data_IF_712250744172
#
_entry.id   IF_712250744172
#
_cell.length_a   1.000
_cell.length_b   1.000
_cell.length_c   1.000
_cell.angle_alpha   90.00
_cell.angle_beta   90.00
_cell.angle_gamma   90.00
#
_symmetry.space_group_name_H-M   'P 1'
#
loop_
_entity.id
_entity.type
_entity.pdbx_description
1 polymer ?
#
# COMPACT_ATOMS: atom_id res chain seq x y z
N UNK A 1 -18.20 17.25 -41.35
CA UNK A 1 -18.78 17.25 -40.62
C UNK A 1 -18.84 16.25 -39.39
N UNK A 2 -18.45 16.02 -38.52
CA UNK A 2 -18.94 15.48 -37.05
C UNK A 2 -18.78 16.17 -35.80
N UNK A 3 -20.00 16.15 -35.22
CA UNK A 3 -20.45 16.75 -33.86
C UNK A 3 -20.08 15.44 -33.10
N UNK A 4 -20.04 15.78 -31.98
CA UNK A 4 -19.96 15.16 -30.66
C UNK A 4 -18.64 14.23 -30.15
N UNK A 5 -17.57 14.48 -29.07
CA UNK A 5 -18.60 15.20 -28.00
C UNK A 5 -17.05 14.76 -26.76
N UNK A 6 -16.87 16.23 -26.05
CA UNK A 6 -16.33 15.85 -24.65
C UNK A 6 -14.86 15.03 -24.26
N UNK A 7 -13.77 16.20 -23.87
CA UNK A 7 -12.78 15.59 -22.91
C UNK A 7 -11.64 15.04 -23.24
N UNK A 8 -10.93 15.76 -23.39
CA UNK A 8 -9.82 15.43 -23.35
C UNK A 8 -8.27 16.80 -22.25
N UNK A 9 -9.15 16.84 -21.10
CA UNK A 9 -8.36 17.72 -20.57
C UNK A 9 -7.64 16.85 -19.59
N UNK A 10 -7.85 15.05 -19.11
CA UNK A 10 -6.58 14.67 -18.67
C UNK A 10 -5.63 14.07 -19.01
N UNK A 11 -4.70 14.55 -18.73
CA UNK A 11 -3.23 13.45 -18.64
C UNK A 11 -2.19 14.82 -19.34
N UNK A 12 -2.45 16.11 -19.18
CA UNK A 12 -0.68 16.53 -19.46
C UNK A 12 0.20 16.46 -18.23
N UNK A 13 0.02 16.09 -17.11
CA UNK A 13 1.35 16.24 -16.39
C UNK A 13 2.30 14.51 -16.34
N UNK A 14 1.86 13.62 -16.90
CA UNK A 14 2.79 12.64 -17.28
C UNK A 14 3.60 12.64 -18.63
N UNK A 15 3.46 14.05 -19.67
CA UNK A 15 3.99 13.94 -20.60
C UNK A 15 5.04 14.92 -20.29
N UNK A 16 5.54 15.95 -19.48
CA UNK A 16 6.57 16.63 -19.80
C UNK A 16 7.69 16.12 -19.10
N UNK A 17 7.53 15.00 -18.06
CA UNK A 17 9.49 14.06 -17.91
C UNK A 17 9.48 14.04 -18.40
N UNK A 18 9.04 13.21 -19.84
CA UNK A 18 9.42 12.41 -21.12
C UNK A 18 10.12 13.47 -21.79
N UNK A 19 10.71 15.12 -21.83
CA UNK A 19 11.04 15.94 -22.85
C UNK A 19 12.69 15.90 -22.31
N UNK A 20 13.10 15.51 -21.50
CA UNK A 20 14.65 15.75 -21.44
C UNK A 20 14.96 14.06 -21.50
N UNK A 21 15.93 13.89 -22.45
CA UNK A 21 16.64 12.84 -23.12
C UNK A 21 17.87 12.24 -22.55
N UNK A 22 17.70 11.93 -20.88
CA UNK A 22 18.82 12.01 -20.15
C UNK A 22 18.85 11.14 -18.85
N UNK A 23 17.58 10.67 -18.93
CA UNK A 23 17.11 9.74 -17.71
C UNK A 23 17.04 7.89 -17.83
N UNK A 24 18.33 6.85 -17.44
CA UNK A 24 18.11 5.88 -17.81
C UNK A 24 16.81 5.00 -17.38
N UNK A 25 16.98 3.74 -18.11
CA UNK A 25 15.35 3.21 -18.22
C UNK A 25 14.76 2.93 -16.27
N UNK A 26 15.97 2.75 -15.58
CA UNK A 26 15.98 2.57 -14.05
C UNK A 26 15.48 3.65 -13.44
N UNK A 27 15.38 4.90 -13.65
CA UNK A 27 15.19 6.58 -13.33
C UNK A 27 13.22 6.74 -13.64
N UNK A 28 13.26 6.27 -15.05
CA UNK A 28 11.93 6.11 -15.85
C UNK A 28 11.08 5.33 -14.86
N UNK A 29 11.27 4.09 -14.60
CA UNK A 29 10.67 3.11 -13.78
C UNK A 29 10.23 3.60 -12.48
N UNK A 30 11.41 3.87 -11.62
CA UNK A 30 11.14 4.47 -10.84
C UNK A 30 10.26 5.90 -10.41
N UNK A 31 10.21 7.09 -11.11
CA UNK A 31 9.35 8.03 -11.68
C UNK A 31 7.82 7.37 -11.58
N UNK A 32 7.90 6.29 -12.68
CA UNK A 32 6.24 5.92 -13.03
C UNK A 32 6.02 5.11 -11.73
N UNK A 33 6.63 4.45 -11.00
CA UNK A 33 6.62 3.44 -9.79
C UNK A 33 6.14 4.86 -8.60
N UNK A 34 7.18 5.61 -8.29
CA UNK A 34 6.40 6.35 -7.20
C UNK A 34 5.40 7.15 -7.47
N UNK A 35 4.80 7.57 -8.64
CA UNK A 35 3.83 8.17 -8.81
C UNK A 35 2.63 7.07 -8.88
N UNK A 36 2.69 6.21 -8.98
CA UNK A 36 1.51 4.95 -9.09
C UNK A 36 1.49 4.57 -7.33
N UNK A 37 2.40 4.98 -6.66
CA UNK A 37 2.03 5.06 -4.72
C UNK A 37 1.16 6.12 -4.33
N UNK A 38 1.59 7.54 -4.93
CA UNK A 38 0.59 8.11 -5.08
C UNK A 38 -0.84 8.20 -5.65
N UNK A 39 -0.61 7.34 -6.56
CA UNK A 39 -2.62 7.18 -7.39
C UNK A 39 -3.37 6.54 -6.38
N UNK A 40 -2.43 5.19 -5.65
CA UNK A 40 -2.89 3.87 -5.23
C UNK A 40 -3.35 4.57 -3.77
N UNK A 41 -2.61 5.67 -3.19
CA UNK A 41 -2.76 6.27 -1.96
C UNK A 41 -4.24 7.14 -2.10
N UNK A 42 -4.11 7.60 -3.21
CA UNK A 42 -5.29 8.34 -3.23
C UNK A 42 -6.98 8.00 -3.51
N UNK A 43 -6.56 6.99 -4.34
CA UNK A 43 -7.65 6.08 -4.72
C UNK A 43 -8.20 5.28 -3.68
N UNK A 44 -7.56 5.00 -2.51
CA UNK A 44 -7.49 4.50 -1.27
C UNK A 44 -8.60 5.70 -0.29
N UNK A 45 -7.91 6.80 -0.18
CA UNK A 45 -8.75 7.94 0.45
C UNK A 45 -9.83 7.85 -0.40
N UNK A 46 -9.72 8.24 -1.12
CA UNK A 46 -11.06 8.64 -2.13
C UNK A 46 -12.22 7.61 -1.81
N UNK A 47 -11.57 6.61 -1.79
CA UNK A 47 -12.75 5.74 -1.93
C UNK A 47 -12.56 4.65 -0.89
N UNK A 48 -12.42 5.34 0.49
CA UNK A 48 -12.40 4.57 1.90
C UNK A 48 -13.22 3.29 2.00
N UNK A 49 -14.08 3.52 1.50
CA UNK A 49 -15.68 2.75 1.96
C UNK A 49 -15.60 1.40 1.08
N UNK A 50 -14.79 1.43 -0.40
CA UNK A 50 -14.81 0.58 -1.05
C UNK A 50 -13.71 -0.41 -0.66
N UNK A 51 -14.65 -2.14 -0.24
CA UNK A 51 -13.82 -2.90 0.15
C UNK A 51 -12.90 -3.05 -0.77
N UNK A 52 -13.17 -3.31 -1.96
CA UNK A 52 -12.33 -4.13 -3.21
C UNK A 52 -11.41 -3.06 -3.62
N UNK A 53 -11.47 -1.83 -3.66
CA UNK A 53 -10.53 -0.76 -3.74
C UNK A 53 -9.68 -1.08 -2.46
N UNK A 54 -9.45 -1.05 -1.56
CA UNK A 54 -9.19 -1.30 -0.35
C UNK A 54 -8.03 -1.80 -0.42
N UNK A 55 -8.46 -3.69 -0.75
CA UNK A 55 -8.29 -5.15 -1.04
C UNK A 55 -7.31 -4.62 -1.79
N UNK A 56 -7.17 -3.98 -3.16
CA UNK A 56 -6.45 -4.05 -4.35
C UNK A 56 -5.23 -2.88 -3.77
N UNK A 57 -5.56 -1.67 -3.27
CA UNK A 57 -4.43 -0.79 -2.39
C UNK A 57 -3.72 -1.70 -1.43
N UNK A 58 -4.19 -2.17 -0.70
CA UNK A 58 -3.24 -3.09 -0.10
C UNK A 58 -2.13 -3.86 -0.82
N UNK A 59 -2.80 -5.26 -1.64
CA UNK A 59 -1.89 -5.89 -2.28
C UNK A 59 -0.65 -5.06 -3.47
N UNK A 60 -1.52 -4.04 -4.05
CA UNK A 60 -0.44 -3.06 -4.91
C UNK A 60 0.80 -2.41 -3.69
N UNK A 61 0.38 -1.86 -2.77
CA UNK A 61 1.38 -1.12 -1.94
C UNK A 61 2.29 -2.49 -1.24
N UNK A 62 1.76 -3.70 -0.95
CA UNK A 62 2.51 -4.97 -0.62
C UNK A 62 3.90 -5.05 -1.64
N UNK A 63 3.24 -5.27 -2.80
CA UNK A 63 3.91 -5.65 -3.89
C UNK A 63 5.01 -4.55 -4.41
N UNK A 64 4.84 -3.33 -4.21
CA UNK A 64 5.55 -2.43 -4.41
C UNK A 64 6.82 -2.24 -3.13
N UNK A 65 6.37 -2.56 -1.98
CA UNK A 65 7.26 -2.70 -0.70
C UNK A 65 8.26 -3.55 -0.62
N UNK A 66 8.07 -4.39 -1.61
CA UNK A 66 9.38 -5.85 -1.27
C UNK A 66 10.25 -5.39 -1.97
N UNK A 67 10.99 -5.48 -0.54
CA UNK A 67 12.88 -5.31 -0.86
C UNK A 67 13.37 -4.32 -1.51
N UNK A 68 12.52 -2.93 -1.15
CA UNK A 68 12.66 -1.32 -1.33
C UNK A 68 12.74 -0.36 -0.79
N UNK A 69 13.69 -0.06 0.05
CA UNK A 69 13.79 0.99 1.21
C UNK A 69 13.37 2.50 0.60
N UNK A 70 13.26 2.80 -0.30
CA UNK A 70 13.01 4.25 -1.03
C UNK A 70 11.29 4.13 -1.04
N UNK A 71 10.95 2.97 -1.62
CA UNK A 71 9.44 3.02 -1.80
C UNK A 71 8.94 2.44 -0.38
N UNK A 72 9.07 1.87 0.41
CA UNK A 72 8.61 1.58 2.02
C UNK A 72 8.47 3.36 2.94
N UNK A 73 9.74 4.29 2.60
CA UNK A 73 10.07 5.37 3.08
C UNK A 73 8.85 6.27 2.21
N UNK A 74 8.62 6.29 0.94
CA UNK A 74 7.36 7.39 0.54
C UNK A 74 6.06 6.73 0.45
N UNK A 75 5.99 5.76 0.93
CA UNK A 75 4.92 4.57 1.25
C UNK A 75 4.35 5.55 2.65
N UNK A 76 5.36 5.34 3.68
CA UNK A 76 5.05 6.59 4.90
C UNK A 76 5.05 7.53 4.80
N UNK A 77 5.74 8.33 4.15
CA UNK A 77 5.66 9.91 4.01
C UNK A 77 4.25 10.32 3.27
N UNK A 78 3.62 9.65 2.57
CA UNK A 78 2.60 9.90 2.41
C UNK A 78 1.16 9.17 2.67
N UNK A 79 1.30 8.74 3.99
CA UNK A 79 0.66 8.32 5.50
C UNK A 79 -0.14 6.56 4.77
N UNK A 80 0.75 6.18 3.80
CA UNK A 80 0.04 4.99 3.42
C UNK A 80 0.30 3.97 4.43
N UNK A 81 1.00 4.02 5.49
CA UNK A 81 0.61 3.00 6.63
C UNK A 81 -0.57 3.28 7.51
N UNK A 82 -1.09 4.72 7.62
CA UNK A 82 -1.75 4.76 8.64
C UNK A 82 -2.96 4.38 7.68
N UNK A 83 -3.18 4.18 6.60
CA UNK A 83 -4.19 3.99 5.98
C UNK A 83 -4.56 3.06 6.02
N UNK A 84 -3.54 2.02 5.88
CA UNK A 84 -3.37 0.46 6.12
C UNK A 84 -4.31 -0.19 6.96
N UNK A 85 -3.28 0.30 8.05
CA UNK A 85 -4.11 0.24 9.24
C UNK A 85 -5.41 0.45 10.06
N UNK A 86 -5.66 1.87 9.23
CA UNK A 86 -6.93 2.31 9.33
C UNK A 86 -8.23 2.11 8.71
N UNK A 87 -7.38 0.58 7.65
CA UNK A 87 -8.72 0.11 6.31
C UNK A 87 -8.75 -1.35 7.60
N UNK A 88 -7.72 -2.10 7.98
CA UNK A 88 -8.24 -3.35 9.14
C UNK A 88 -8.88 -2.86 10.16
N UNK A 89 -8.36 -1.74 10.60
CA UNK A 89 -9.65 -1.54 11.58
C UNK A 89 -10.93 -1.70 11.31
N UNK A 90 -11.26 -1.22 10.10
CA UNK A 90 -12.80 -0.78 9.65
C UNK A 90 -13.35 -2.17 8.67
N UNK A 91 -12.51 -2.60 8.12
CA UNK A 91 -13.49 -3.99 8.21
C UNK A 91 -12.53 -5.28 8.45
N UNK A 92 -13.05 -5.33 10.26
CA UNK A 92 -12.34 -6.40 10.41
C UNK A 92 -12.49 -7.71 10.10
N UNK A 93 -13.67 -8.06 9.52
CA UNK A 93 -14.07 -9.43 9.03
C UNK A 93 -13.69 -9.85 7.86
N UNK A 94 -13.21 -8.74 6.91
CA UNK A 94 -12.66 -8.69 5.53
C UNK A 94 -11.59 -9.76 5.40
N UNK A 95 -11.26 -10.99 5.32
CA UNK A 95 -10.28 -11.53 5.37
C UNK A 95 -9.11 -11.59 4.11
N UNK A 96 -9.76 -10.90 2.88
CA UNK A 96 -8.52 -10.71 1.98
C UNK A 96 -7.77 -8.99 2.46
N UNK A 97 -8.88 -8.27 3.03
CA UNK A 97 -8.14 -6.94 3.14
C UNK A 97 -7.08 -7.54 4.21
N UNK A 98 -7.67 -8.51 5.48
CA UNK A 98 -7.06 -8.31 6.78
C UNK A 98 -5.37 -9.24 6.36
N UNK A 99 -5.35 -10.17 5.25
CA UNK A 99 -4.41 -10.99 4.47
C UNK A 99 -3.57 -9.60 3.85
N UNK A 100 -4.07 -9.12 3.01
CA UNK A 100 -2.65 -8.10 1.85
C UNK A 100 -2.23 -6.70 2.75
N UNK A 101 -3.66 -6.40 4.16
CA UNK A 101 -3.03 -5.65 4.77
C UNK A 101 -2.22 -6.02 5.72
N UNK A 102 -1.89 -7.01 6.21
CA UNK A 102 -0.85 -7.69 7.47
C UNK A 102 0.56 -7.87 6.11
N UNK A 103 0.20 -8.28 5.13
CA UNK A 103 1.40 -8.61 3.96
C UNK A 103 2.07 -7.05 3.96
N UNK A 104 1.42 -5.98 3.67
CA UNK A 104 1.70 -4.93 3.43
C UNK A 104 2.47 -4.09 4.80
N UNK A 105 2.23 -4.24 6.01
CA UNK A 105 2.39 -4.10 6.84
C UNK A 105 4.11 -4.85 7.41
N UNK A 106 4.05 -6.19 7.01
CA UNK A 106 5.33 -6.76 7.12
C UNK A 106 6.03 -6.41 6.07
N UNK A 107 5.77 -5.76 4.93
CA UNK A 107 7.16 -5.65 3.91
C UNK A 107 7.20 -3.66 4.35
N UNK A 108 6.89 -3.36 4.37
CA UNK A 108 6.94 -1.49 5.38
C UNK A 108 7.88 -1.92 6.62
N UNK A 109 7.86 -2.84 7.29
CA UNK A 109 8.79 -3.01 8.35
C UNK A 109 9.83 -3.45 8.30
N UNK A 110 10.09 -4.45 7.25
CA UNK A 110 10.83 -5.21 6.76
C UNK A 110 12.46 -4.40 6.33
N UNK A 111 13.65 -4.56 7.25
CA UNK A 111 14.57 -3.56 7.18
C UNK A 111 14.55 -2.35 7.70
N UNK A 112 13.28 -1.68 7.60
CA UNK A 112 12.59 0.14 7.98
C UNK A 112 12.48 -0.11 9.42
N UNK A 113 12.92 0.49 10.35
CA UNK A 113 13.33 0.62 11.76
C UNK A 113 12.20 1.92 11.89
N UNK A 114 11.97 3.08 10.82
CA UNK A 114 11.19 4.18 11.38
C UNK A 114 9.73 3.26 11.12
N UNK A 115 9.54 2.70 10.25
CA UNK A 115 8.22 2.28 9.73
C UNK A 115 7.89 1.19 10.65
N UNK A 116 9.14 0.50 10.74
CA UNK A 116 8.40 -0.88 12.43
C UNK A 116 7.48 0.21 13.66
N UNK A 117 8.41 1.37 13.51
CA UNK A 117 8.00 2.04 15.16
C UNK A 117 6.71 2.91 14.46
N UNK A 118 6.25 3.04 14.09
CA UNK A 118 5.14 3.91 13.44
C UNK A 118 3.99 2.74 13.24
N UNK A 119 4.53 1.88 12.83
CA UNK A 119 3.20 0.52 12.61
C UNK A 119 2.93 -0.05 13.93
N UNK A 120 3.98 -0.32 15.01
CA UNK A 120 3.78 -0.51 16.57
C UNK A 120 3.10 0.61 17.27
N UNK A 121 3.10 1.81 17.04
CA UNK A 121 2.65 3.16 17.20
C UNK A 121 1.01 3.39 17.31
N UNK A 122 0.82 2.79 15.18
CA UNK A 122 -0.44 2.55 15.01
C UNK A 122 -1.52 1.86 15.81
N UNK A 123 -0.93 0.45 17.08
CA UNK A 123 -1.51 -0.06 17.42
C UNK A 123 -1.34 -1.74 16.62
N UNK A 124 -0.92 -1.26 15.66
CA UNK A 124 -1.06 -3.08 14.38
C UNK A 124 -0.50 -4.26 15.15
N UNK A 125 0.42 -3.65 15.98
CA UNK A 125 0.90 -5.34 16.62
C UNK A 125 -0.35 -6.11 17.07
N UNK A 126 -1.75 -5.42 18.11
CA UNK A 126 -2.31 -6.39 18.75
C UNK A 126 -3.68 -6.39 17.47
N UNK A 127 -3.45 -5.52 16.63
CA UNK A 127 -4.52 -6.05 15.76
C UNK A 127 -3.74 -7.48 14.72
N UNK A 128 -2.17 -7.24 14.64
CA UNK A 128 -2.03 -8.57 13.82
C UNK A 128 -1.98 -10.09 14.28
N UNK A 129 -1.56 -9.32 15.62
CA UNK A 129 -1.91 -11.16 16.61
C UNK A 129 -3.31 -11.16 16.83
N UNK A 130 -4.49 -10.72 17.04
CA UNK A 130 -5.59 -11.47 17.07
C UNK A 130 -6.44 -12.04 15.85
N UNK A 131 -5.52 -11.59 14.66
CA UNK A 131 -5.57 -12.32 13.69
C UNK A 131 -5.86 -13.81 13.63
N UNK A 132 -5.33 -14.70 14.37
CA UNK A 132 -5.10 -16.31 14.89
C UNK A 132 -6.66 -16.51 15.23
N UNK A 133 -7.26 -15.62 15.97
CA UNK A 133 -8.26 -15.68 16.78
C UNK A 133 -9.79 -14.75 16.02
N UNK A 134 -9.86 -14.27 14.83
CA UNK A 134 -10.79 -13.82 14.41
C UNK A 134 -10.92 -14.35 12.84
N UNK A 135 -9.92 -15.17 12.62
CA UNK A 135 -10.03 -15.94 11.13
C UNK A 135 -9.47 -17.75 11.43
N UNK A 136 -9.73 -18.87 12.36
CA UNK A 136 -9.28 -19.89 12.70
C UNK A 136 -8.60 -20.64 11.62
N UNK A 137 -9.61 -20.17 10.40
CA UNK A 137 -9.04 -21.30 9.61
C UNK A 137 -7.91 -21.02 8.42
N UNK A 138 -8.09 -19.50 8.69
CA UNK A 138 -6.89 -19.02 7.61
C UNK A 138 -5.28 -18.75 8.07
N UNK A 139 -5.06 -20.46 7.11
CA UNK A 139 -3.56 -21.14 7.47
C UNK A 139 -2.32 -19.71 6.84
N UNK A 140 -2.67 -19.50 5.74
CA UNK A 140 -1.54 -18.35 5.05
C UNK A 140 -1.78 -17.24 5.78
N UNK A 141 -2.76 -16.36 6.59
CA UNK A 141 -2.78 -15.79 7.09
C UNK A 141 -2.27 -15.46 8.37
N UNK A 142 -2.26 -17.16 9.08
CA UNK A 142 -1.52 -17.00 10.39
C UNK A 142 0.17 -16.84 10.14
N UNK A 143 0.46 -17.64 8.98
CA UNK A 143 2.11 -17.72 8.57
C UNK A 143 2.40 -16.51 8.62
N UNK A 144 1.98 -15.39 7.55
CA UNK A 144 2.09 -14.06 7.22
C UNK A 144 1.91 -13.14 8.52
N UNK A 145 1.25 -13.12 9.32
CA UNK A 145 0.65 -12.54 10.99
C UNK A 145 1.86 -13.01 11.55
N UNK A 146 2.10 -14.09 11.67
CA UNK A 146 3.45 -14.51 12.59
C UNK A 146 4.95 -13.80 12.17
N UNK A 147 5.11 -14.16 10.94
CA UNK A 147 6.37 -13.42 9.88
C UNK A 147 6.32 -11.98 10.69
N UNK A 148 5.07 -11.49 10.56
CA UNK A 148 5.17 -9.88 10.71
C UNK A 148 5.37 -9.66 12.31
N UNK A 149 5.00 -10.19 13.14
CA UNK A 149 5.06 -10.26 14.55
C UNK A 149 6.83 -10.86 14.58
N UNK A 150 7.11 -11.71 14.29
CA UNK A 150 8.63 -11.07 14.75
C UNK A 150 9.42 -10.60 14.27
N UNK A 151 9.22 -9.12 12.90
CA UNK A 151 9.97 -8.17 12.79
C UNK A 151 9.83 -6.95 13.47
N UNK A 152 8.02 -7.04 14.23
CA UNK A 152 7.47 -6.06 15.39
C UNK A 152 8.12 -6.16 16.66
N UNK A 153 8.76 -7.18 16.94
CA UNK A 153 9.25 -7.60 18.15
C UNK A 153 9.64 -6.15 18.80
#
# INVERSE_FOLDING_TARGET
>A
MNNFSSNVNIQSSGCGILWNNSFDEVSIKLIVEMKAIEIIIQAMKTFESHQNIQKKGCGSLWNIGVNNYEYQTKIRELKGIEIVVQIMKKFPENEEIQYFGCGTLWVLSFNNEENKNLIKNLGAFELIKNLETNFPNYQELHKLANNSLKILK
#
